data_IF_187798692122
#
_entry.id   IF_187798692122
#
_cell.length_a   1.000
_cell.length_b   1.000
_cell.length_c   1.000
_cell.angle_alpha   90.00
_cell.angle_beta   90.00
_cell.angle_gamma   90.00
#
_symmetry.space_group_name_H-M   'P 1'
#
loop_
_entity.id
_entity.type
_entity.pdbx_description
1 polymer ?
#
# COMPACT_ATOMS: atom_id res chain seq x y z
N UNK A 1 -8.21 20.54 -15.57
CA UNK A 1 -7.94 19.11 -16.25
C UNK A 1 -7.11 19.29 -15.17
N UNK A 2 -6.89 18.42 -13.70
CA UNK A 2 -5.52 18.22 -12.71
C UNK A 2 -4.93 16.91 -13.45
N UNK A 3 -3.36 17.35 -13.33
CA UNK A 3 -2.49 16.81 -13.65
C UNK A 3 -2.06 15.44 -12.47
N UNK A 4 -1.64 14.23 -12.45
CA UNK A 4 -1.17 13.20 -11.67
C UNK A 4 0.12 12.76 -12.05
N UNK A 5 1.28 13.17 -11.38
CA UNK A 5 2.60 12.34 -11.73
C UNK A 5 2.63 10.56 -12.07
N UNK A 6 2.52 10.13 -12.80
CA UNK A 6 2.43 8.28 -12.63
C UNK A 6 3.99 8.03 -13.07
N UNK A 7 4.16 6.95 -12.46
CA UNK A 7 5.76 6.35 -12.32
C UNK A 7 5.57 5.11 -13.08
N UNK A 8 4.52 4.22 -12.92
CA UNK A 8 4.39 3.00 -13.61
C UNK A 8 2.69 2.84 -13.72
N UNK A 9 2.40 2.00 -15.20
CA UNK A 9 1.03 1.58 -15.62
C UNK A 9 1.15 0.30 -15.80
N UNK A 10 0.53 -1.06 -14.88
CA UNK A 10 1.18 -2.47 -15.18
C UNK A 10 -0.10 -3.39 -14.61
N UNK A 11 -0.17 -4.22 -15.00
CA UNK A 11 -1.28 -5.49 -14.58
C UNK A 11 -2.17 -5.88 -16.14
N UNK A 12 -2.99 -6.93 -15.89
CA UNK A 12 -3.64 -7.32 -14.57
C UNK A 12 -2.39 -8.36 -13.78
N UNK A 13 -2.31 -8.11 -13.07
CA UNK A 13 -1.80 -9.09 -11.68
C UNK A 13 -2.52 -9.05 -10.35
N UNK A 14 -2.01 -9.96 -9.57
CA UNK A 14 -2.64 -10.08 -7.89
C UNK A 14 -2.44 -8.51 -6.73
N UNK A 15 -3.11 -8.31 -6.43
CA UNK A 15 -2.64 -7.63 -4.75
C UNK A 15 -1.86 -8.56 -3.85
N UNK A 16 -0.65 -7.87 -3.52
CA UNK A 16 0.46 -9.00 -2.67
C UNK A 16 0.05 -8.74 -1.58
N UNK A 17 -0.47 -7.89 -1.24
CA UNK A 17 -0.56 -7.52 -0.13
C UNK A 17 -2.02 -6.82 0.78
N UNK A 18 -2.34 -6.28 1.88
CA UNK A 18 -3.56 -6.10 2.78
C UNK A 18 -4.86 -6.83 2.66
N UNK A 19 -6.21 -5.65 2.91
CA UNK A 19 -7.06 -6.36 3.06
C UNK A 19 -7.36 -7.10 1.78
N UNK A 20 -7.24 -6.33 0.56
CA UNK A 20 -7.57 -7.53 -0.39
C UNK A 20 -6.32 -8.27 -1.25
N UNK A 21 -5.45 -9.01 -0.49
CA UNK A 21 -4.43 -9.47 -1.26
C UNK A 21 -5.19 -11.00 -1.79
N UNK A 22 -4.68 -11.69 -3.54
CA UNK A 22 -5.30 -12.11 -4.41
C UNK A 22 -6.40 -11.76 -4.93
N UNK A 23 -6.79 -10.47 -5.01
CA UNK A 23 -7.39 -9.51 -5.36
C UNK A 23 -6.82 -9.43 -7.17
N UNK A 24 -7.44 -9.64 -8.37
CA UNK A 24 -6.83 -9.49 -9.57
C UNK A 24 -6.96 -8.22 -10.03
N UNK A 25 -6.09 -6.86 -10.24
CA UNK A 25 -5.91 -5.72 -10.07
C UNK A 25 -4.99 -5.40 -11.16
N UNK A 26 -5.46 -3.74 -12.07
CA UNK A 26 -4.57 -3.31 -12.40
C UNK A 26 -3.70 -2.15 -11.43
N UNK A 27 -2.95 -1.83 -11.68
CA UNK A 27 -1.86 -0.71 -10.71
C UNK A 27 -1.47 0.37 -11.30
N UNK A 28 -1.69 1.64 -10.62
CA UNK A 28 -1.40 2.87 -11.51
C UNK A 28 -0.14 3.57 -9.81
N UNK A 29 1.28 3.54 -10.29
CA UNK A 29 2.24 3.75 -9.40
C UNK A 29 2.47 5.59 -9.50
N UNK A 30 2.01 6.36 -8.14
CA UNK A 30 2.23 7.73 -9.13
C UNK A 30 3.36 8.26 -8.14
N UNK A 31 4.12 9.18 -8.78
CA UNK A 31 5.62 9.94 -8.03
C UNK A 31 5.19 10.77 -7.19
N UNK A 32 6.14 10.87 -6.12
CA UNK A 32 6.43 12.18 -4.84
C UNK A 32 5.59 11.20 -3.66
N UNK A 33 6.19 11.76 -2.39
CA UNK A 33 6.20 11.44 -1.14
C UNK A 33 6.34 12.35 0.03
N UNK A 34 6.01 12.21 0.89
CA UNK A 34 6.34 13.15 1.72
C UNK A 34 7.05 12.18 3.41
N UNK A 35 6.70 11.12 2.72
CA UNK A 35 7.72 10.64 3.84
C UNK A 35 9.38 9.86 2.76
N UNK A 36 10.49 9.35 3.78
CA UNK A 36 11.48 8.77 2.99
C UNK A 36 11.75 7.81 3.26
N UNK A 37 11.18 7.06 3.58
CA UNK A 37 10.87 5.43 4.67
C UNK A 37 12.74 4.60 4.47
N UNK A 38 13.38 4.55 5.12
CA UNK A 38 15.32 3.93 5.04
C UNK A 38 14.70 2.39 4.30
N UNK A 39 13.77 1.48 4.49
CA UNK A 39 13.71 0.17 3.48
C UNK A 39 12.13 0.94 2.51
N UNK A 40 12.22 1.67 1.99
CA UNK A 40 10.89 1.81 0.78
C UNK A 40 11.77 1.15 -0.56
N UNK A 41 10.69 -0.19 -1.02
CA UNK A 41 10.89 -0.70 -1.92
C UNK A 41 11.10 -0.23 -2.94
N UNK A 42 9.99 1.16 -2.79
CA UNK A 42 9.86 1.78 -4.16
C UNK A 42 10.43 3.09 -4.14
N UNK A 43 11.40 2.97 -3.68
CA UNK A 43 12.33 4.99 -3.52
C UNK A 43 12.55 5.50 -5.03
N UNK A 44 12.39 4.82 -5.86
CA UNK A 44 12.21 5.67 -7.34
C UNK A 44 11.11 6.35 -7.57
N UNK A 45 10.37 6.33 -6.45
CA UNK A 45 9.09 7.46 -6.71
C UNK A 45 9.31 8.40 -5.69
N UNK A 46 10.41 8.81 -4.92
CA UNK A 46 10.54 9.94 -4.66
C UNK A 46 12.19 10.63 -4.48
N UNK A 47 13.13 9.34 -5.00
CA UNK A 47 14.41 10.01 -4.61
C UNK A 47 14.83 10.67 -5.82
N UNK A 48 14.00 10.88 -6.68
CA UNK A 48 14.84 11.15 -7.96
C UNK A 48 15.37 10.61 -9.50
N UNK A 49 15.63 9.39 -8.86
CA UNK A 49 16.27 8.34 -9.80
C UNK A 49 15.42 8.23 -11.06
N UNK A 50 14.10 8.25 -10.84
CA UNK A 50 13.05 8.21 -12.27
C UNK A 50 12.12 9.86 -12.48
N UNK A 51 12.01 9.91 -13.50
CA UNK A 51 10.72 11.17 -13.74
C UNK A 51 9.62 9.97 -13.96
N UNK A 52 8.48 10.79 -13.28
CA UNK A 52 6.98 10.79 -13.46
C UNK A 52 6.85 11.70 -14.89
N UNK A 53 5.15 11.12 -15.26
CA UNK A 53 5.21 11.06 -16.28
C UNK A 53 3.86 12.02 -16.19
N UNK A 54 3.22 12.89 -16.14
CA UNK A 54 2.09 14.03 -16.03
C UNK A 54 1.25 13.65 -16.54
N UNK A 55 0.21 12.57 -16.36
CA UNK A 55 -0.82 12.19 -17.00
C UNK A 55 -2.32 12.36 -16.57
N UNK A 56 -3.37 13.15 -17.11
CA UNK A 56 -4.50 13.28 -16.88
C UNK A 56 -5.18 12.37 -16.69
N UNK A 57 -6.45 11.76 -15.63
CA UNK A 57 -7.35 10.94 -15.69
C UNK A 57 -7.41 9.91 -16.57
N UNK A 58 -8.12 10.39 -18.04
CA UNK A 58 -8.51 9.70 -19.21
C UNK A 58 -7.47 9.33 -19.63
N UNK A 59 -5.96 9.83 -19.66
CA UNK A 59 -4.95 9.21 -20.00
C UNK A 59 -3.97 8.16 -19.33
N UNK A 60 -5.03 8.03 -18.08
CA UNK A 60 -4.28 6.21 -17.43
C UNK A 60 -5.58 5.72 -17.80
N UNK A 61 -6.53 5.85 -17.38
CA UNK A 61 -7.43 5.23 -18.03
C UNK A 61 -7.74 4.57 -19.58
N UNK A 62 -7.54 5.04 -20.38
CA UNK A 62 -6.65 4.72 -21.57
C UNK A 62 -6.32 3.66 -21.98
N UNK A 63 -4.43 4.12 -21.13
CA UNK A 63 -3.77 3.03 -20.91
C UNK A 63 -3.82 1.70 -20.37
N UNK A 64 -4.55 1.85 -19.02
CA UNK A 64 -5.47 0.94 -18.43
C UNK A 64 -6.17 0.46 -19.35
N UNK A 65 -6.99 0.22 -19.72
CA UNK A 65 -7.36 -0.58 -20.69
C UNK A 65 -6.96 -0.59 -21.99
N UNK A 66 -5.78 -0.01 -22.27
CA UNK A 66 -4.53 -0.23 -23.56
C UNK A 66 -4.06 -1.77 -22.96
N UNK A 67 -3.96 -2.15 -21.83
CA UNK A 67 -2.69 -3.02 -21.49
C UNK A 67 -4.18 -4.56 -20.49
N UNK A 68 -4.93 -3.88 -20.21
CA UNK A 68 -6.12 -4.94 -19.39
C UNK A 68 -7.16 -5.11 -20.56
N UNK A 69 -7.05 -4.42 -21.32
CA UNK A 69 -8.42 -4.48 -21.92
C UNK A 69 -9.76 -4.62 -21.32
N UNK A 70 -10.90 -5.63 -21.32
CA UNK A 70 -11.21 -5.70 -20.57
C UNK A 70 -11.28 -7.12 -19.35
N UNK A 71 -9.91 -7.60 -19.06
CA UNK A 71 -9.68 -8.55 -17.92
C UNK A 71 -9.51 -7.78 -16.66
N UNK A 72 -9.84 -6.74 -16.10
CA UNK A 72 -10.03 -6.16 -15.00
C UNK A 72 -11.24 -5.85 -14.63
N UNK A 73 -11.67 -5.60 -13.20
CA UNK A 73 -12.76 -4.45 -12.65
C UNK A 73 -12.55 -4.07 -11.69
N UNK A 74 -10.77 -3.78 -11.23
CA UNK A 74 -10.44 -3.53 -9.98
C UNK A 74 -9.16 -2.82 -10.22
N UNK A 75 -8.50 -1.78 -9.52
CA UNK A 75 -7.35 -0.80 -9.68
C UNK A 75 -6.88 -0.79 -8.65
N UNK A 76 -5.68 -1.07 -8.70
CA UNK A 76 -5.26 -0.13 -7.42
C UNK A 76 -4.35 0.93 -7.51
N UNK A 77 -4.55 1.90 -6.71
CA UNK A 77 -3.66 3.57 -6.80
C UNK A 77 -2.54 3.22 -5.66
N UNK A 78 -1.10 3.75 -6.02
CA UNK A 78 -0.79 3.15 -4.90
C UNK A 78 1.09 4.14 -5.11
N UNK A 79 1.87 4.33 -4.76
CA UNK A 79 3.61 4.98 -4.95
C UNK A 79 3.58 6.44 -4.75
N UNK A 80 4.58 7.40 -4.86
CA UNK A 80 5.08 7.18 -3.21
C UNK A 80 3.59 7.45 -2.60
N UNK A 81 3.19 8.59 -1.81
CA UNK A 81 1.91 8.65 -1.40
C UNK A 81 0.93 9.84 -2.73
N UNK A 82 -0.14 8.87 -2.83
CA UNK A 82 -0.77 9.13 -3.72
C UNK A 82 -1.92 10.39 -3.20
N UNK A 83 -1.97 10.51 -1.49
CA UNK A 83 -2.33 11.70 -1.37
C UNK A 83 -2.20 13.04 -1.08
N UNK A 84 -0.98 13.37 -1.74
CA UNK A 84 -0.52 14.10 -2.65
C UNK A 84 -0.81 15.15 -3.64
N UNK A 85 -1.80 14.06 -4.45
CA UNK A 85 -2.41 14.13 -5.53
C UNK A 85 -3.84 14.63 -5.22
N UNK A 86 -4.79 15.71 -5.38
CA UNK A 86 -5.91 15.72 -5.84
C UNK A 86 -6.68 15.81 -7.11
N UNK A 87 -5.77 15.00 -8.26
CA UNK A 87 -6.14 14.78 -8.93
C UNK A 87 -6.74 13.65 -9.19
N UNK A 88 -6.53 12.64 -8.24
CA UNK A 88 -6.73 11.02 -7.61
C UNK A 88 -8.56 10.88 -7.90
N UNK A 89 -9.01 11.83 -6.90
CA UNK A 89 -10.19 12.13 -7.18
C UNK A 89 -10.98 11.93 -8.75
N UNK A 90 -10.50 12.37 -9.57
CA UNK A 90 -11.33 12.63 -10.87
C UNK A 90 -10.98 11.36 -11.75
N UNK A 91 -9.57 10.64 -11.38
CA UNK A 91 -9.52 9.25 -11.46
C UNK A 91 -10.74 8.17 -11.03
N UNK A 92 -11.06 8.41 -9.70
CA UNK A 92 -11.67 7.55 -9.12
C UNK A 92 -13.31 7.96 -9.41
N UNK A 93 -13.24 8.81 -9.74
CA UNK A 93 -14.97 9.16 -10.19
C UNK A 93 -15.13 8.40 -11.37
N UNK A 94 -14.23 8.59 -12.64
CA UNK A 94 -14.17 7.72 -13.67
C UNK A 94 -13.91 6.51 -13.88
N UNK A 95 -13.41 5.82 -13.14
CA UNK A 95 -13.12 4.17 -13.14
C UNK A 95 -14.37 3.62 -12.41
N UNK A 96 -15.12 4.39 -10.76
CA UNK A 96 -16.48 3.97 -10.91
C UNK A 96 -17.95 4.13 -11.73
N UNK A 97 -17.73 5.37 -12.85
CA UNK A 97 -18.72 5.26 -13.49
C UNK A 97 -18.53 4.05 -14.63
N UNK A 98 -17.16 3.42 -15.26
CA UNK A 98 -17.37 2.32 -15.62
C UNK A 98 -17.55 0.89 -14.82
N UNK A 99 -17.51 0.92 -13.59
CA UNK A 99 -18.13 -0.27 -12.84
C UNK A 99 -16.99 -0.78 -12.40
N UNK A 100 -15.67 0.18 -12.04
CA UNK A 100 -14.74 -0.42 -11.50
C UNK A 100 -14.35 -0.34 -10.18
N UNK A 101 -13.68 -0.81 -9.35
CA UNK A 101 -13.61 -0.89 -7.89
C UNK A 101 -11.96 -0.38 -7.49
N UNK A 102 -11.93 0.48 -6.68
CA UNK A 102 -10.35 1.25 -6.63
C UNK A 102 -10.24 0.97 -5.46
N UNK A 103 -8.83 0.50 -4.97
CA UNK A 103 -7.85 0.44 -4.00
C UNK A 103 -7.12 1.07 -3.62
N UNK A 104 -6.24 1.59 -2.82
CA UNK A 104 -5.66 2.67 -2.42
C UNK A 104 -4.64 2.30 -1.61
N UNK A 105 -3.35 2.20 -1.44
CA UNK A 105 -2.11 2.43 -0.62
C UNK A 105 -2.00 3.78 0.08
N UNK A 106 -1.70 4.10 1.36
CA UNK A 106 -1.02 5.29 1.45
C UNK A 106 -0.50 4.73 3.20
N UNK A 107 0.23 6.07 3.33
CA UNK A 107 0.78 5.93 4.93
C UNK A 107 -0.14 6.85 5.66
N UNK A 108 -1.45 7.47 5.21
CA UNK A 108 -1.90 8.12 6.18
C UNK A 108 -1.23 9.86 6.99
N UNK A 109 -0.64 9.92 6.09
CA UNK A 109 0.02 11.52 6.81
C UNK A 109 -1.24 13.01 6.23
N UNK A 110 -1.65 12.74 5.08
CA UNK A 110 -2.68 13.65 4.73
C UNK A 110 -4.18 13.46 4.17
N UNK A 111 -4.89 13.82 4.70
CA UNK A 111 -6.31 13.51 3.64
C UNK A 111 -6.81 14.48 2.58
N UNK A 112 -7.73 13.44 1.70
CA UNK A 112 -8.12 13.91 0.87
C UNK A 112 -9.62 13.26 0.95
N UNK A 113 -10.61 14.32 0.46
CA UNK A 113 -12.38 14.17 0.39
C UNK A 113 -11.91 13.15 -0.37
N UNK A 114 -11.53 12.50 -1.49
CA UNK A 114 -11.67 11.33 -2.07
C UNK A 114 -11.37 10.32 -1.59
N UNK A 115 -10.75 9.81 -0.78
CA UNK A 115 -10.77 8.86 0.17
C UNK A 115 -12.06 8.31 0.79
N UNK A 116 -13.10 9.02 0.73
CA UNK A 116 -14.68 8.42 1.02
C UNK A 116 -15.49 8.06 -0.27
N UNK A 117 -14.36 7.92 -1.33
CA UNK A 117 -14.87 7.14 -2.77
C UNK A 117 -14.41 5.93 -2.69
N UNK A 118 -13.36 4.88 -1.84
CA UNK A 118 -12.23 4.49 -2.40
C UNK A 118 -12.91 3.36 -1.61
N UNK A 119 -13.11 2.10 -2.35
CA UNK A 119 -13.56 0.91 -2.24
C UNK A 119 -12.76 0.14 -0.96
N UNK A 120 -11.51 0.06 -1.23
CA UNK A 120 -10.84 -0.77 -0.65
C UNK A 120 -9.56 0.47 -0.13
N UNK A 121 -9.38 0.82 0.74
CA UNK A 121 -8.71 1.59 1.83
C UNK A 121 -7.75 1.26 2.50
N UNK A 122 -6.12 0.68 2.21
CA UNK A 122 -4.89 0.53 3.30
C UNK A 122 -4.35 1.98 3.87
N UNK A 123 -4.57 1.98 5.03
CA UNK A 123 -3.80 3.14 5.71
C UNK A 123 -2.35 2.37 6.73
N UNK A 124 -1.22 2.82 5.76
CA UNK A 124 0.15 1.85 6.81
C UNK A 124 0.82 2.77 7.39
N UNK A 125 0.95 3.31 8.76
CA UNK A 125 1.22 4.18 9.71
C UNK A 125 2.63 3.63 9.41
N UNK A 126 3.95 4.33 9.19
CA UNK A 126 5.15 3.90 9.57
C UNK A 126 6.00 3.60 10.82
N UNK A 127 6.47 2.42 10.89
CA UNK A 127 7.30 1.91 12.14
C UNK A 127 8.32 2.94 12.57
N UNK A 128 8.80 2.55 13.68
CA UNK A 128 10.85 3.27 14.26
C UNK A 128 11.23 2.92 12.85
N UNK A 129 11.72 1.71 12.42
CA UNK A 129 12.75 0.90 11.83
C UNK A 129 12.43 1.79 10.77
N UNK A 130 11.37 2.46 9.69
CA UNK A 130 11.80 3.03 8.95
C UNK A 130 12.14 4.38 9.13
N UNK A 131 12.87 5.24 10.30
CA UNK A 131 13.25 6.00 10.58
C UNK A 131 11.80 7.18 10.30
N UNK A 132 11.12 7.27 9.96
CA UNK A 132 9.55 8.01 10.23
C UNK A 132 9.02 8.21 11.21
N UNK A 133 8.35 9.56 12.05
CA UNK A 133 7.32 9.92 12.89
C UNK A 133 6.30 9.94 12.69
N UNK A 134 5.17 9.25 12.60
CA UNK A 134 4.01 9.17 12.64
C UNK A 134 3.12 10.04 13.19
N UNK A 135 2.68 11.43 12.28
CA UNK A 135 2.09 12.09 13.23
C UNK A 135 0.61 11.37 13.55
N UNK A 136 0.26 10.42 14.92
CA UNK A 136 -1.00 10.16 15.54
C UNK A 136 -1.76 11.53 15.27
N UNK A 137 -2.16 12.80 15.56
CA UNK A 137 -2.89 13.76 15.46
C UNK A 137 -3.62 13.56 14.12
N UNK A 138 -2.51 14.03 13.06
CA UNK A 138 -3.43 13.81 11.51
C UNK A 138 -4.01 12.54 11.14
N UNK A 139 -3.41 10.89 11.79
CA UNK A 139 -4.04 9.93 11.58
C UNK A 139 -5.13 9.94 12.51
N UNK A 140 -5.27 10.40 13.21
CA UNK A 140 -6.46 10.42 13.95
C UNK A 140 -7.72 10.84 13.41
N UNK A 141 -7.64 12.42 12.84
CA UNK A 141 -8.52 13.21 11.99
C UNK A 141 -8.37 12.71 10.84
N UNK A 142 -7.71 11.77 10.05
CA UNK A 142 -8.17 10.60 8.79
C UNK A 142 -9.18 9.65 9.32
N UNK A 143 -8.53 9.02 10.29
CA UNK A 143 -9.51 7.56 10.60
C UNK A 143 -11.03 7.90 11.12
N UNK A 144 -11.01 9.37 11.74
CA UNK A 144 -12.57 9.51 12.23
C UNK A 144 -13.10 9.58 11.24
N UNK A 145 -13.22 10.22 9.90
CA UNK A 145 -13.83 10.59 8.89
C UNK A 145 -14.04 9.29 8.16
N UNK A 146 -13.80 8.01 8.45
CA UNK A 146 -13.73 7.16 7.13
C UNK A 146 -14.78 6.00 7.76
N UNK A 147 -15.52 5.04 6.72
CA UNK A 147 -15.91 4.22 7.31
C UNK A 147 -15.08 2.93 7.56
N UNK A 148 -15.04 1.86 8.72
CA UNK A 148 -14.39 1.24 9.00
C UNK A 148 -13.92 -0.06 7.91
N UNK A 149 -15.36 -0.09 7.23
CA UNK A 149 -15.56 -1.19 6.42
C UNK A 149 -15.14 -1.27 5.18
N UNK A 150 -14.90 0.12 5.06
CA UNK A 150 -13.78 0.38 3.45
C UNK A 150 -12.43 0.15 3.63
N UNK A 151 -11.86 0.28 5.14
CA UNK A 151 -10.84 0.55 5.00
C UNK A 151 -10.06 -0.28 6.22
N UNK A 152 -8.39 -0.53 6.62
CA UNK A 152 -7.51 -1.33 7.12
C UNK A 152 -6.79 -0.58 7.37
N UNK A 153 -5.92 -1.18 8.33
CA UNK A 153 -4.45 -0.60 9.13
C UNK A 153 -3.88 -1.84 8.67
N UNK A 154 -2.32 -1.54 7.99
CA UNK A 154 -1.38 -2.32 7.56
C UNK A 154 0.12 -1.73 8.18
N UNK A 155 0.76 -2.49 9.36
CA UNK A 155 2.32 -1.95 9.65
C UNK A 155 2.78 -3.18 9.08
N UNK A 156 3.96 -2.44 8.86
CA UNK A 156 5.23 -3.68 8.12
C UNK A 156 5.91 -3.81 9.49
N UNK A 157 6.71 -4.71 9.94
CA UNK A 157 7.84 -5.20 10.92
C UNK A 157 8.89 -5.78 10.64
N UNK A 158 9.72 -4.73 11.10
CA UNK A 158 11.52 -5.52 10.27
C UNK A 158 11.92 -6.13 12.10
N UNK A 159 11.22 -5.71 13.23
CA UNK A 159 11.21 -6.07 14.82
C UNK A 159 10.50 -5.82 15.89
N UNK A 160 11.22 -6.18 16.51
CA UNK A 160 10.05 -6.13 17.71
C UNK A 160 10.08 -4.79 18.98
N UNK A 161 10.76 -3.84 17.98
CA UNK A 161 10.18 -2.51 17.94
C UNK A 161 9.35 -1.58 17.37
N UNK A 162 9.21 -2.21 16.21
CA UNK A 162 8.26 -2.32 15.17
C UNK A 162 6.94 -2.92 15.72
N UNK A 163 6.98 -4.10 16.16
CA UNK A 163 6.02 -4.86 16.56
C UNK A 163 5.29 -4.44 17.53
N UNK A 164 6.06 -3.48 18.32
CA UNK A 164 5.41 -2.97 19.39
C UNK A 164 4.82 -1.66 19.15
N UNK A 165 5.34 -0.97 18.45
CA UNK A 165 4.77 0.16 17.50
C UNK A 165 3.42 -0.37 16.83
N UNK A 166 3.69 -1.20 16.78
CA UNK A 166 2.06 -2.02 15.50
C UNK A 166 0.96 -2.44 17.00
N UNK A 167 1.03 -3.33 18.12
CA UNK A 167 0.56 -3.21 19.22
C UNK A 167 -0.33 -1.77 19.56
N UNK A 168 0.57 -1.08 19.76
CA UNK A 168 0.53 0.49 20.04
C UNK A 168 -1.13 1.13 18.90
N UNK A 169 -0.40 1.08 17.82
CA UNK A 169 -1.60 1.33 16.27
C UNK A 169 -2.55 0.74 16.42
N UNK A 170 -3.09 -0.50 17.23
CA UNK A 170 -4.12 -1.59 16.61
C UNK A 170 -5.00 -1.07 18.23
N UNK A 171 -4.63 -1.00 19.54
CA UNK A 171 -4.98 -0.30 20.77
C UNK A 171 -5.54 1.15 20.36
N UNK A 172 -5.03 1.75 19.15
CA UNK A 172 -5.64 2.84 19.49
C UNK A 172 -6.80 3.07 18.49
N UNK A 173 -6.62 2.35 17.41
CA UNK A 173 -8.18 2.07 16.92
C UNK A 173 -8.76 0.35 16.66
N UNK A 174 -9.00 0.35 17.49
CA UNK A 174 -9.61 -1.35 17.91
C UNK A 174 -10.74 -1.89 16.89
N UNK A 175 -11.18 -0.79 16.40
CA UNK A 175 -12.26 -0.94 15.53
C UNK A 175 -12.28 -1.29 14.07
N UNK A 176 -10.81 -0.88 13.89
CA UNK A 176 -10.74 -1.01 12.20
C UNK A 176 -9.69 -2.53 12.27
N UNK A 177 -9.80 -2.90 10.77
CA UNK A 177 -9.23 -4.04 10.21
C UNK A 177 -7.65 -3.78 10.59
N UNK A 178 -7.13 -4.93 10.98
CA UNK A 178 -5.50 -4.37 11.35
C UNK A 178 -4.79 -5.78 10.77
N UNK A 179 -3.38 -5.20 10.16
CA UNK A 179 -2.87 -5.90 9.25
C UNK A 179 -1.68 -5.90 9.93
N UNK A 180 -0.31 -6.89 10.24
CA UNK A 180 1.01 -6.91 10.20
C UNK A 180 1.66 -7.85 9.19
N UNK A 181 2.62 -6.91 8.03
CA UNK A 181 2.96 -7.34 7.24
C UNK A 181 4.63 -7.86 7.14
N UNK A 182 5.08 -8.61 7.11
CA UNK A 182 6.71 -9.21 7.02
C UNK A 182 7.31 -7.72 6.11
N UNK A 183 8.40 -6.94 6.90
CA UNK A 183 9.35 -6.43 6.01
C UNK A 183 10.15 -6.78 5.74
N UNK A 184 10.83 -6.08 4.12
CA UNK A 184 11.78 -7.19 3.54
C UNK A 184 13.16 -5.98 3.11
N UNK A 185 13.95 -6.62 3.74
CA UNK A 185 15.33 -5.85 4.29
C UNK A 185 16.36 -5.99 3.30
N UNK A 186 15.63 -6.65 1.76
CA UNK A 186 16.63 -6.61 0.60
C UNK A 186 16.11 -6.48 -0.32
N UNK A 187 15.92 -5.17 -0.78
CA UNK A 187 14.80 -4.93 -1.62
C UNK A 187 15.56 -4.63 -3.05
N UNK A 188 16.99 -5.08 -3.29
CA UNK A 188 17.36 -5.08 -4.25
C UNK A 188 18.35 -6.15 -5.01
N UNK A 189 18.29 -7.21 -4.13
CA UNK A 189 19.07 -8.91 -4.55
C UNK A 189 18.68 -9.36 -5.63
N UNK A 190 19.21 -9.48 -6.51
CA UNK A 190 18.52 -10.50 -7.53
C UNK A 190 18.51 -12.26 -7.11
N UNK A 191 18.73 -12.53 -5.75
CA UNK A 191 18.75 -13.98 -5.32
C UNK A 191 17.64 -14.14 -4.92
N UNK A 192 16.93 -14.77 -5.82
CA UNK A 192 15.02 -15.23 -5.22
C UNK A 192 15.15 -15.89 -4.39
N UNK A 193 15.78 -16.91 -4.52
CA UNK A 193 15.55 -18.52 -3.85
C UNK A 193 15.89 -18.03 -2.22
N UNK A 194 17.25 -17.70 -2.02
CA UNK A 194 17.53 -16.62 -0.80
C UNK A 194 16.83 -15.66 -0.05
N UNK A 195 15.75 -14.89 -0.75
CA UNK A 195 15.22 -13.67 -0.78
C UNK A 195 13.65 -14.58 -0.33
N UNK A 196 13.01 -15.78 -1.10
CA UNK A 196 11.59 -16.14 -0.47
C UNK A 196 12.11 -17.09 0.98
N UNK A 197 13.27 -17.50 0.94
CA UNK A 197 13.45 -18.32 1.81
C UNK A 197 13.96 -17.58 3.40
N UNK A 198 14.37 -16.30 3.17
CA UNK A 198 14.72 -15.63 3.96
C UNK A 198 13.07 -14.72 4.28
N UNK A 199 12.25 -14.24 3.65
CA UNK A 199 10.67 -13.75 4.10
C UNK A 199 10.36 -14.53 4.74
N UNK A 200 10.61 -16.00 4.48
CA UNK A 200 9.30 -17.21 4.73
C UNK A 200 10.00 -17.09 6.01
N UNK A 201 11.00 -17.48 6.45
CA UNK A 201 11.37 -17.47 8.28
C UNK A 201 11.29 -16.38 9.08
N UNK A 202 11.24 -15.20 7.80
CA UNK A 202 10.74 -13.49 8.63
C UNK A 202 9.56 -13.77 8.97
N UNK A 203 8.47 -14.24 8.05
CA UNK A 203 7.16 -14.57 8.57
C UNK A 203 6.47 -15.39 9.46
N UNK A 204 7.03 -16.64 9.69
CA UNK A 204 7.11 -17.82 10.47
C UNK A 204 7.56 -17.06 11.99
N UNK A 205 8.79 -16.44 12.51
CA UNK A 205 9.32 -14.94 13.14
C UNK A 205 7.42 -14.32 13.63
N UNK A 206 7.06 -13.52 12.86
CA UNK A 206 6.53 -12.82 13.12
C UNK A 206 4.82 -13.11 13.41
N UNK A 207 4.56 -14.77 12.84
CA UNK A 207 3.53 -14.96 13.60
C UNK A 207 3.82 -15.87 14.77
N UNK A 208 4.78 -16.36 15.19
CA UNK A 208 5.00 -16.80 16.13
C UNK A 208 4.51 -15.19 17.60
N UNK A 209 5.21 -14.16 17.22
CA UNK A 209 5.36 -12.67 17.78
C UNK A 209 3.37 -12.36 17.79
N UNK A 210 2.56 -12.63 17.20
CA UNK A 210 1.31 -12.30 16.71
C UNK A 210 0.44 -13.35 18.14
N UNK A 211 1.21 -14.49 17.59
CA UNK A 211 0.06 -15.68 18.18
C UNK A 211 0.37 -15.54 19.70
N UNK A 212 1.66 -14.91 20.18
CA UNK A 212 1.85 -14.60 21.72
C UNK A 212 1.46 -13.94 22.15
N UNK A 213 0.98 -12.59 21.31
CA UNK A 213 0.16 -11.74 21.81
C UNK A 213 -0.96 -11.43 21.77
N UNK A 214 -1.45 -11.10 23.33
CA UNK A 214 -3.05 -11.40 23.21
C UNK A 214 -3.76 -9.87 22.87
N UNK A 215 -2.70 -9.11 22.11
CA UNK A 215 -3.09 -7.87 21.76
C UNK A 215 -3.47 -7.79 20.05
N UNK A 216 -3.04 -9.21 19.55
CA UNK A 216 -3.04 -9.16 18.19
C UNK A 216 -4.09 -10.07 18.04
N UNK A 217 -4.87 -10.37 18.68
CA UNK A 217 -5.96 -11.80 18.41
C UNK A 217 -6.85 -11.36 16.72
N UNK A 218 -6.94 -9.92 16.95
CA UNK A 218 -8.09 -10.01 15.83
C UNK A 218 -6.74 -9.48 14.13
N UNK A 219 -5.44 -9.58 14.36
CA UNK A 219 -4.50 -8.94 13.56
C UNK A 219 -5.06 -10.30 12.63
N UNK A 220 -4.39 -9.49 11.29
CA UNK A 220 -4.14 -10.85 10.49
C UNK A 220 -2.76 -10.57 10.10
N UNK A 221 -2.01 -11.62 9.92
CA UNK A 221 -0.28 -11.83 9.67
C UNK A 221 -0.26 -12.39 7.75
N UNK A 222 0.13 -10.83 6.93
CA UNK A 222 0.53 -11.71 6.07
C UNK A 222 1.91 -11.45 5.60
N UNK A 223 2.42 -11.99 4.69
CA UNK A 223 3.87 -11.56 3.86
C UNK A 223 3.42 -11.05 2.69
N UNK A 224 4.21 -10.13 2.11
CA UNK A 224 4.37 -10.00 0.16
C UNK A 224 4.26 -10.46 -0.79
N UNK A 225 3.00 -11.26 -0.83
CA UNK A 225 2.84 -12.44 -1.92
C UNK A 225 3.55 -12.59 -3.05
N UNK A 226 3.65 -11.07 -3.91
CA UNK A 226 4.21 -10.63 -4.75
C UNK A 226 5.42 -11.28 -4.81
N UNK A 227 6.19 -10.64 -3.98
CA UNK A 227 7.49 -11.22 -3.58
C UNK A 227 8.21 -12.55 -3.22
N UNK A 228 6.84 -13.43 -2.61
CA UNK A 228 7.00 -14.52 -2.83
C UNK A 228 7.32 -15.33 -4.29
N UNK A 229 6.46 -14.79 -4.86
CA UNK A 229 6.19 -15.25 -6.71
C UNK A 229 7.57 -14.51 -7.44
N UNK A 230 7.65 -13.62 -7.62
CA UNK A 230 8.42 -13.01 -8.14
C UNK A 230 9.85 -11.82 -7.71
N UNK A 231 10.08 -11.93 -6.53
CA UNK A 231 11.14 -11.25 -6.09
C UNK A 231 11.20 -9.81 -6.19
N UNK A 232 11.87 -9.15 -5.68
CA UNK A 232 12.13 -7.62 -6.46
C UNK A 232 11.73 -6.88 -7.50
N UNK A 233 11.13 -7.84 -8.78
CA UNK A 233 10.62 -7.52 -10.17
C UNK A 233 9.92 -6.69 -10.20
N UNK A 234 9.68 -5.40 -11.01
CA UNK A 234 8.93 -3.97 -11.41
C UNK A 234 7.72 -4.49 -11.82
N UNK A 235 6.86 -4.13 -12.32
CA UNK A 235 5.49 -4.10 -13.12
C UNK A 235 5.28 -5.31 -12.94
N UNK A 236 4.86 -6.16 -12.16
CA UNK A 236 4.22 -7.47 -11.88
C UNK A 236 3.21 -7.48 -11.11
#
# INVERSE_FOLDING_TARGET
>A
MKRIPVMEIFGPTVQGEGMVIGQKTMFVRTGGCDYSCSWCDSAFTWDGSLKATLRTADEIIAKLEEIGGERFSHVTISGGNPALHKGIGELVDKLHDKGIRVALETQGSLWQDWFLKIDDLTISPKPPSSQMKTDFTKLDQIIERLDTKQMSLKVVVFNDEDFRYAEYVHERYPHVPFFLQVGNEDTVTGDNDLLIRTLLDRYEWLIAKATDSTIMNDAKILPQLHTLVWGNKRGV
#
